data_IF_221297186630
#
_entry.id   IF_221297186630
#
_cell.length_a   1.000
_cell.length_b   1.000
_cell.length_c   1.000
_cell.angle_alpha   90.00
_cell.angle_beta   90.00
_cell.angle_gamma   90.00
#
_symmetry.space_group_name_H-M   'P 1'
#
loop_
_entity.id
_entity.type
_entity.pdbx_description
1 polymer ?
#
# COMPACT_ATOMS: atom_id res chain seq x y z
N UNK A 1 -32.84 -42.03 -9.50
CA UNK A 1 -31.93 -43.11 -10.83
C UNK A 1 -30.67 -42.72 -11.18
N UNK A 2 -29.76 -43.29 -10.68
CA UNK A 2 -28.45 -44.09 -11.82
C UNK A 2 -28.05 -43.19 -12.59
N UNK A 3 -26.91 -42.77 -13.03
CA UNK A 3 -25.10 -43.40 -12.87
C UNK A 3 -24.53 -42.23 -12.61
N UNK A 4 -23.50 -42.27 -12.01
CA UNK A 4 -22.03 -42.27 -12.33
C UNK A 4 -21.46 -42.40 -13.60
N UNK A 5 -19.81 -42.10 -13.89
CA UNK A 5 -18.67 -42.57 -13.04
C UNK A 5 -17.71 -41.04 -13.03
N UNK A 6 -16.69 -41.34 -11.71
CA UNK A 6 -15.93 -40.67 -11.66
C UNK A 6 -14.63 -41.28 -12.75
N UNK A 7 -13.35 -41.03 -13.35
CA UNK A 7 -12.49 -41.64 -13.15
C UNK A 7 -11.14 -40.08 -13.39
N UNK A 8 -10.13 -39.64 -12.35
CA UNK A 8 -8.93 -40.24 -11.90
C UNK A 8 -7.95 -40.86 -13.19
N UNK A 9 -6.70 -39.77 -12.44
CA UNK A 9 -5.45 -40.74 -12.10
C UNK A 9 -4.75 -39.33 -12.20
N UNK A 10 -3.51 -39.03 -10.86
CA UNK A 10 -2.63 -39.94 -10.38
C UNK A 10 -1.49 -39.65 -10.78
N UNK A 11 -0.46 -39.15 -10.17
CA UNK A 11 0.87 -39.64 -9.76
C UNK A 11 1.33 -38.37 -8.92
N UNK A 12 1.74 -39.00 -8.09
CA UNK A 12 3.01 -40.18 -7.14
C UNK A 12 4.06 -39.46 -7.59
N UNK A 13 5.01 -39.37 -6.54
CA UNK A 13 6.10 -39.52 -5.58
C UNK A 13 6.56 -38.25 -5.03
N UNK A 14 7.15 -38.20 -3.64
CA UNK A 14 7.84 -38.84 -3.09
C UNK A 14 8.65 -38.46 -1.66
N UNK A 15 8.21 -39.26 -0.53
CA UNK A 15 8.85 -39.22 1.01
C UNK A 15 10.29 -39.37 0.69
N UNK A 16 10.83 -38.16 2.07
CA UNK A 16 12.34 -37.89 2.44
C UNK A 16 11.81 -37.64 4.02
N UNK A 17 11.79 -38.88 4.95
CA UNK A 17 12.39 -39.25 6.20
C UNK A 17 14.01 -38.74 6.46
N UNK A 18 13.82 -37.49 6.86
CA UNK A 18 15.49 -37.30 7.65
C UNK A 18 14.92 -36.94 8.95
N UNK A 19 14.76 -37.75 9.88
CA UNK A 19 16.35 -38.25 10.95
C UNK A 19 16.58 -36.90 12.00
N UNK A 20 16.47 -37.15 13.02
CA UNK A 20 16.59 -36.26 14.21
C UNK A 20 18.21 -35.54 14.45
N UNK A 21 18.07 -34.40 14.74
CA UNK A 21 19.47 -33.75 15.61
C UNK A 21 19.37 -32.55 16.04
N UNK A 22 19.46 -32.35 16.97
CA UNK A 22 19.32 -31.54 18.14
C UNK A 22 20.93 -31.26 17.86
N UNK A 23 20.98 -29.97 17.54
CA UNK A 23 22.75 -29.16 18.19
C UNK A 23 23.01 -28.13 17.16
N UNK A 24 23.00 -26.74 17.95
CA UNK A 24 22.80 -25.20 17.50
C UNK A 24 24.23 -25.17 16.43
N UNK A 25 24.20 -24.79 15.13
CA UNK A 25 25.36 -23.84 15.06
C UNK A 25 24.45 -22.88 13.75
N UNK A 26 24.53 -21.73 14.27
CA UNK A 26 23.81 -20.76 12.81
C UNK A 26 24.91 -20.41 11.54
N UNK A 27 24.62 -21.47 10.59
CA UNK A 27 25.04 -21.79 9.54
C UNK A 27 24.55 -20.19 8.87
N UNK A 28 25.14 -19.08 8.47
CA UNK A 28 24.39 -18.12 7.65
C UNK A 28 24.88 -18.70 6.53
N UNK A 29 23.81 -19.44 5.41
CA UNK A 29 23.76 -19.38 3.95
C UNK A 29 23.50 -17.90 3.41
N UNK A 30 24.88 -17.53 3.13
CA UNK A 30 24.55 -16.49 2.01
C UNK A 30 25.22 -16.43 0.67
N UNK A 31 23.54 -16.99 0.31
CA UNK A 31 23.09 -16.60 -1.66
C UNK A 31 23.44 -15.50 -2.04
N UNK A 32 24.86 -15.16 -2.47
CA UNK A 32 25.24 -14.39 -3.54
C UNK A 32 24.61 -14.77 -4.67
N UNK A 33 23.21 -14.29 -5.09
CA UNK A 33 23.09 -14.12 -6.73
C UNK A 33 23.61 -13.18 -7.29
N UNK A 34 24.87 -12.95 -7.76
CA UNK A 34 25.38 -12.11 -8.25
C UNK A 34 24.64 -11.78 -10.02
N UNK A 35 23.51 -11.50 -10.03
CA UNK A 35 23.20 -10.73 -11.13
C UNK A 35 23.83 -10.03 -11.72
N UNK A 36 24.69 -9.53 -12.91
CA UNK A 36 25.36 -8.72 -13.48
C UNK A 36 24.58 -8.29 -14.13
N UNK A 37 23.66 -6.83 -14.19
CA UNK A 37 22.85 -6.65 -15.29
C UNK A 37 23.89 -5.45 -15.57
N UNK A 38 24.35 -5.16 -16.87
CA UNK A 38 25.11 -3.96 -17.22
C UNK A 38 24.46 -2.94 -17.25
N UNK A 39 24.87 -2.19 -16.55
CA UNK A 39 24.48 -0.33 -16.59
C UNK A 39 24.06 0.20 -15.46
N UNK A 40 24.77 1.45 -15.37
CA UNK A 40 24.51 2.81 -14.43
C UNK A 40 25.09 2.46 -13.29
N UNK A 41 26.00 3.07 -12.64
CA UNK A 41 26.49 3.96 -11.66
C UNK A 41 26.84 3.37 -9.95
N UNK A 42 27.90 2.66 -10.24
CA UNK A 42 28.47 2.73 -8.62
C UNK A 42 28.19 3.44 -8.00
N UNK A 43 27.34 3.14 -6.85
CA UNK A 43 27.10 4.26 -5.56
C UNK A 43 27.11 3.10 -4.13
N UNK A 44 28.34 3.16 -3.65
CA UNK A 44 28.65 2.34 -2.52
C UNK A 44 28.42 3.14 -1.61
N UNK A 45 27.02 2.81 -0.48
CA UNK A 45 26.69 3.38 0.45
C UNK A 45 27.07 2.43 1.28
N UNK A 46 27.75 2.80 2.68
CA UNK A 46 28.17 2.32 3.52
C UNK A 46 27.29 2.70 4.90
N UNK A 47 26.24 1.70 5.54
CA UNK A 47 25.26 2.06 6.00
C UNK A 47 25.84 1.38 7.52
N UNK A 48 26.42 2.32 8.30
CA UNK A 48 27.19 2.23 10.14
C UNK A 48 25.07 1.91 10.46
N UNK A 49 24.84 0.38 10.52
CA UNK A 49 23.65 0.14 11.57
C UNK A 49 24.29 0.47 12.83
N UNK A 50 23.89 1.42 13.73
CA UNK A 50 23.41 1.96 15.15
C UNK A 50 22.36 1.59 15.79
N UNK A 51 22.12 0.34 16.21
CA UNK A 51 21.03 -0.09 16.98
C UNK A 51 20.27 0.80 17.62
N UNK A 52 18.93 1.36 17.33
CA UNK A 52 17.90 2.13 17.98
C UNK A 52 16.70 1.35 17.28
N UNK A 53 15.82 0.41 17.99
CA UNK A 53 15.00 -0.13 17.77
C UNK A 53 13.76 0.89 17.70
N UNK A 54 13.66 1.86 16.08
CA UNK A 54 12.61 2.76 16.15
C UNK A 54 11.78 1.79 15.30
N UNK A 55 10.36 1.39 15.27
CA UNK A 55 9.13 0.51 14.40
C UNK A 55 9.53 0.86 13.21
N UNK A 56 9.65 -0.10 12.36
CA UNK A 56 10.28 -0.28 10.93
C UNK A 56 8.37 0.97 10.45
N UNK A 57 8.88 1.87 9.67
CA UNK A 57 7.75 2.94 9.18
C UNK A 57 7.62 2.13 7.75
N UNK A 58 6.87 1.59 7.44
CA UNK A 58 7.13 0.73 6.39
C UNK A 58 6.16 1.84 5.20
N UNK A 59 7.35 2.73 4.56
CA UNK A 59 6.56 3.65 3.32
C UNK A 59 5.53 3.07 2.72
N UNK A 60 4.61 3.45 2.90
CA UNK A 60 3.45 2.70 1.75
C UNK A 60 3.68 2.82 0.41
N UNK A 61 3.41 2.25 -0.76
CA UNK A 61 3.77 1.72 -1.68
C UNK A 61 3.67 2.63 -2.77
N UNK A 62 2.55 3.56 -2.31
CA UNK A 62 2.62 5.16 -3.06
C UNK A 62 3.33 5.93 -2.49
N UNK A 63 4.19 5.92 -1.91
CA UNK A 63 5.37 6.89 -1.67
C UNK A 63 4.56 7.72 -0.17
N UNK A 64 5.18 9.07 -0.47
CA UNK A 64 4.63 10.19 0.46
C UNK A 64 3.13 10.60 0.59
N UNK A 65 2.18 10.51 1.20
CA UNK A 65 0.98 11.46 1.32
C UNK A 65 0.79 12.78 0.92
N UNK A 66 0.20 13.63 0.33
CA UNK A 66 0.29 15.17 -0.48
C UNK A 66 -0.15 15.63 0.90
N UNK A 67 0.60 16.75 1.45
CA UNK A 67 -0.02 17.44 2.34
C UNK A 67 -0.84 18.77 1.60
N UNK A 68 -0.74 18.94 0.57
CA UNK A 68 -1.10 20.11 -0.25
C UNK A 68 -1.74 19.65 -1.50
N UNK A 69 -3.77 20.25 -1.46
CA UNK A 69 -3.96 20.41 -2.86
C UNK A 69 -3.30 20.86 -3.71
N UNK A 70 -3.39 20.52 -5.33
CA UNK A 70 -2.85 21.48 -6.40
C UNK A 70 -3.59 21.43 -7.35
N UNK A 71 -4.94 20.88 -7.64
CA UNK A 71 -6.28 20.45 -8.51
C UNK A 71 -7.00 19.99 -7.85
N UNK A 72 -8.37 19.79 -9.05
CA UNK A 72 -9.46 19.01 -8.64
C UNK A 72 -9.77 18.32 -9.72
N UNK A 73 -9.62 16.80 -9.87
CA UNK A 73 -10.41 16.48 -11.38
C UNK A 73 -11.84 17.18 -11.35
N UNK A 74 -12.09 16.61 -12.62
CA UNK A 74 -13.78 16.94 -12.91
C UNK A 74 -14.80 15.97 -12.31
N UNK A 75 -14.67 14.83 -11.79
CA UNK A 75 -15.10 14.06 -10.76
C UNK A 75 -15.18 15.14 -9.40
N UNK A 76 -13.92 15.23 -9.00
CA UNK A 76 -14.28 15.92 -7.20
C UNK A 76 -15.12 17.17 -7.88
N UNK A 77 -14.87 18.03 -8.77
CA UNK A 77 -15.45 19.12 -9.22
C UNK A 77 -17.15 18.79 -9.09
N UNK A 78 -17.68 17.83 -9.57
CA UNK A 78 -18.90 16.94 -9.34
C UNK A 78 -19.59 16.59 -8.11
N UNK A 79 -18.43 16.20 -7.27
CA UNK A 79 -18.94 15.46 -6.38
C UNK A 79 -19.15 16.46 -5.26
N UNK A 80 -18.28 17.83 -5.66
CA UNK A 80 -19.02 18.96 -4.24
C UNK A 80 -20.06 20.01 -4.74
N UNK A 81 -20.79 18.92 -5.89
CA UNK A 81 -22.33 19.46 -6.26
C UNK A 81 -22.88 18.40 -5.63
N UNK A 82 -22.51 17.57 -5.08
CA UNK A 82 -24.04 16.16 -4.73
C UNK A 82 -24.63 16.54 -3.75
N UNK A 83 -25.39 15.95 -3.28
CA UNK A 83 -26.60 16.46 -1.95
C UNK A 83 -26.09 16.09 -1.18
N UNK A 84 -25.69 14.89 -0.97
CA UNK A 84 -24.51 14.25 0.32
C UNK A 84 -23.99 14.76 0.81
N UNK A 85 -22.66 15.45 -0.05
CA UNK A 85 -21.53 16.34 -0.02
C UNK A 85 -21.97 17.53 0.04
N UNK A 86 -22.92 18.25 -0.46
CA UNK A 86 -23.31 19.83 -0.27
C UNK A 86 -24.53 19.92 1.30
N UNK A 87 -24.75 18.24 2.03
CA UNK A 87 -26.02 18.85 3.26
C UNK A 87 -24.79 18.49 3.78
N UNK A 88 -23.41 17.37 4.31
CA UNK A 88 -23.03 17.41 4.56
C UNK A 88 -21.71 18.81 4.92
N UNK A 89 -22.25 19.74 4.22
CA UNK A 89 -21.17 21.45 4.20
C UNK A 89 -19.43 21.08 3.86
N UNK A 90 -19.19 19.77 3.11
CA UNK A 90 -18.14 19.98 2.67
C UNK A 90 -17.81 20.86 1.00
N UNK A 91 -16.69 22.10 1.08
CA UNK A 91 -16.23 23.00 0.25
C UNK A 91 -14.93 22.55 0.25
N UNK A 92 -14.58 22.85 -1.13
CA UNK A 92 -12.94 22.99 -1.42
C UNK A 92 -11.78 23.47 -0.46
N UNK A 93 -12.37 24.50 0.78
CA UNK A 93 -11.79 24.98 1.82
C UNK A 93 -11.79 23.99 3.03
N UNK A 94 -12.50 23.38 3.27
CA UNK A 94 -13.23 22.20 4.11
C UNK A 94 -11.91 20.71 3.64
N UNK A 95 -12.43 20.68 2.40
CA UNK A 95 -11.40 19.59 1.54
C UNK A 95 -9.50 19.78 1.94
N UNK A 96 -9.48 21.44 1.55
CA UNK A 96 -8.31 21.83 1.69
C UNK A 96 -7.31 21.45 3.58
N UNK A 97 -7.96 21.56 4.52
CA UNK A 97 -8.18 21.80 5.33
C UNK A 97 -8.12 20.27 5.84
N UNK A 98 -8.94 19.34 5.72
CA UNK A 98 -8.74 18.17 5.69
C UNK A 98 -7.51 17.37 5.62
N UNK A 99 -6.91 17.35 3.77
CA UNK A 99 -5.45 17.03 3.78
C UNK A 99 -4.86 17.41 4.59
N UNK A 100 -4.63 18.71 4.30
CA UNK A 100 -3.47 19.36 5.61
C UNK A 100 -3.23 18.51 7.07
N UNK A 101 -4.95 18.26 7.79
CA UNK A 101 -4.90 18.18 8.99
C UNK A 101 -4.46 16.71 9.18
N UNK A 102 -4.92 15.88 8.02
CA UNK A 102 -4.64 14.49 8.01
C UNK A 102 -3.85 13.57 7.18
N UNK A 103 -2.78 14.62 6.65
CA UNK A 103 -1.76 13.80 5.39
C UNK A 103 -0.97 13.10 6.59
N UNK A 104 -0.56 13.18 7.76
CA UNK A 104 0.11 12.02 8.28
C UNK A 104 -0.53 10.53 8.93
N UNK A 105 -1.58 10.80 8.87
CA UNK A 105 -2.91 9.66 8.75
C UNK A 105 -3.53 9.19 7.86
N UNK A 106 -3.32 9.38 6.51
CA UNK A 106 -3.63 9.00 4.95
C UNK A 106 -2.77 8.03 4.84
N UNK A 107 -4.35 6.83 3.94
CA UNK A 107 -3.91 5.55 3.79
C UNK A 107 -4.00 5.28 2.35
N UNK A 108 -2.84 4.66 1.40
CA UNK A 108 -2.69 4.80 0.09
C UNK A 108 -3.27 3.42 -0.21
N UNK A 109 -4.47 3.07 -1.02
CA UNK A 109 -5.01 2.36 -1.91
C UNK A 109 -5.58 2.94 -2.93
N UNK A 110 -5.57 1.68 -3.91
CA UNK A 110 -6.23 1.78 -5.41
C UNK A 110 -5.25 2.89 -5.89
N UNK A 111 -4.04 3.58 -6.10
CA UNK A 111 -3.49 4.71 -6.51
C UNK A 111 -3.74 5.62 -5.91
N UNK A 112 -4.55 5.63 -5.06
CA UNK A 112 -5.38 7.03 -4.14
C UNK A 112 -4.73 7.22 -3.05
N UNK A 113 -4.52 8.25 -2.08
CA UNK A 113 -4.04 9.01 -1.23
C UNK A 113 -5.70 9.30 -0.35
N UNK A 114 -6.28 8.62 0.41
CA UNK A 114 -7.52 8.91 1.04
C UNK A 114 -7.57 9.33 2.28
N UNK A 115 -8.21 10.47 2.19
CA UNK A 115 -8.25 11.31 3.53
C UNK A 115 -9.34 11.17 4.51
N UNK A 116 -9.66 10.60 5.76
CA UNK A 116 -10.98 10.89 6.46
C UNK A 116 -10.78 11.55 7.78
N UNK A 117 -12.24 12.07 7.63
CA UNK A 117 -12.34 12.80 8.94
C UNK A 117 -14.64 12.62 9.28
N UNK A 118 -14.25 11.93 10.04
CA UNK A 118 -15.26 11.50 10.59
C UNK A 118 -16.31 10.49 9.17
N UNK A 119 -17.07 11.05 8.40
CA UNK A 119 -17.84 10.88 6.86
C UNK A 119 -17.54 10.81 6.13
N UNK A 120 -16.52 12.12 6.46
CA UNK A 120 -16.10 12.66 4.63
C UNK A 120 -14.70 11.53 4.60
N UNK A 121 -14.67 11.09 3.18
CA UNK A 121 -13.75 10.69 2.46
C UNK A 121 -12.79 11.40 1.12
N UNK A 122 -12.15 11.36 1.06
CA UNK A 122 -11.00 12.90 -0.11
C UNK A 122 -10.41 11.67 0.03
N UNK A 123 -10.00 10.96 -1.63
CA UNK A 123 -9.27 10.82 -2.60
C UNK A 123 -8.56 11.41 -3.05
N UNK A 124 -7.08 11.11 -3.14
CA UNK A 124 -6.19 12.58 -3.94
C UNK A 124 -5.38 11.50 -4.25
N UNK A 125 -4.64 11.54 -5.52
CA UNK A 125 -3.37 11.58 -6.63
C UNK A 125 -2.00 11.51 -5.76
N UNK A 126 -1.32 10.94 -6.39
CA UNK A 126 0.14 11.19 -5.82
C UNK A 126 0.37 12.71 -5.97
N UNK A 127 -0.05 13.03 -7.61
CA UNK A 127 0.73 14.79 -7.76
C UNK A 127 -0.26 15.94 -6.79
N UNK A 128 -1.11 15.20 -5.88
CA UNK A 128 -2.10 16.28 -5.48
C UNK A 128 -3.38 16.85 -6.00
N UNK A 129 -3.29 16.09 -6.86
CA UNK A 129 -5.08 16.40 -7.90
C UNK A 129 -6.28 15.15 -6.84
N UNK A 130 -7.28 16.11 -6.52
CA UNK A 130 -8.10 15.48 -5.54
C UNK A 130 -9.33 14.95 -6.99
N UNK A 131 -9.45 13.54 -6.44
CA UNK A 131 -9.83 12.70 -7.57
C UNK A 131 -11.20 12.67 -7.11
N UNK A 132 -11.82 12.29 -5.78
CA UNK A 132 -13.29 11.63 -5.64
C UNK A 132 -13.39 12.53 -4.16
N UNK A 133 -14.85 12.85 -4.05
CA UNK A 133 -15.09 13.37 -2.43
C UNK A 133 -16.62 12.56 -2.30
N UNK A 134 -16.44 11.41 -1.13
CA UNK A 134 -17.31 11.00 -0.65
C UNK A 134 -17.78 11.45 0.88
N UNK A 135 -18.93 11.12 1.04
CA UNK A 135 -19.66 11.10 2.59
C UNK A 135 -20.59 9.94 2.95
N UNK A 136 -19.81 9.11 3.79
CA UNK A 136 -20.80 7.89 4.26
C UNK A 136 -21.72 8.28 5.53
N UNK A 137 -23.04 7.91 5.54
CA UNK A 137 -24.16 7.95 5.55
C UNK A 137 -24.42 7.59 7.06
#
# INVERSE_FOLDING_TARGET
MKKILSYAALAALAAGLAACGDSGETTTDTVTETTSVTGETSQVETVTETESAAPATRTPAGGTAPCEIRAYSNSAEDDLLDDDVVRAGVDKPRVTQLVQDKCGSATFDDDHWTYRDGAIEVEVLEDGTVDEIDVDD
#
